data_IF_463092114753
#
_entry.id   IF_463092114753
#
_cell.length_a   1.000
_cell.length_b   1.000
_cell.length_c   1.000
_cell.angle_alpha   90.00
_cell.angle_beta   90.00
_cell.angle_gamma   90.00
#
_symmetry.space_group_name_H-M   'P 1'
#
loop_
_entity.id
_entity.type
_entity.pdbx_description
1 polymer ?
#
# COMPACT_ATOMS: atom_id res chain seq x y z
N UNK A 1 27.40 -11.36 5.56
CA UNK A 1 26.30 -11.77 6.51
C UNK A 1 25.02 -11.39 5.43
N UNK A 2 23.95 -12.37 5.32
CA UNK A 2 22.98 -11.11 4.67
C UNK A 2 22.30 -10.58 5.39
N UNK A 3 21.48 -9.48 4.90
CA UNK A 3 21.37 -8.14 5.52
C UNK A 3 19.99 -8.00 5.78
N UNK A 4 19.33 -8.78 5.03
CA UNK A 4 17.70 -9.13 4.71
C UNK A 4 16.99 -9.33 5.93
N UNK A 5 15.90 -8.55 6.29
CA UNK A 5 14.84 -9.05 7.06
C UNK A 5 14.39 -10.47 6.45
N UNK A 6 13.79 -10.19 5.56
CA UNK A 6 13.16 -11.27 4.46
C UNK A 6 13.58 -11.70 3.96
N UNK A 7 13.63 -12.97 2.84
CA UNK A 7 14.27 -13.50 1.84
C UNK A 7 13.40 -14.63 1.65
N UNK A 8 13.10 -14.52 0.25
CA UNK A 8 12.52 -15.19 -0.43
C UNK A 8 12.73 -16.05 -1.72
N UNK A 9 12.75 -17.31 -1.78
CA UNK A 9 13.55 -17.64 -2.98
C UNK A 9 12.32 -19.08 -3.57
N UNK A 10 12.16 -18.58 -4.83
CA UNK A 10 10.91 -19.71 -5.36
C UNK A 10 9.82 -20.22 -5.37
N UNK A 11 8.77 -19.44 -4.29
CA UNK A 11 7.86 -19.72 -3.12
C UNK A 11 6.49 -19.55 -4.13
N UNK A 12 6.13 -21.36 -3.83
CA UNK A 12 4.98 -21.89 -4.99
C UNK A 12 3.97 -22.23 -3.76
N UNK A 13 2.58 -21.86 -3.48
CA UNK A 13 1.42 -22.30 -3.19
C UNK A 13 0.55 -22.41 -3.79
N UNK A 14 -0.05 -23.80 -3.76
CA UNK A 14 -1.16 -24.30 -4.08
C UNK A 14 -2.24 -25.08 -3.65
N UNK A 15 -3.24 -24.24 -3.96
CA UNK A 15 -4.50 -24.85 -2.98
C UNK A 15 -5.43 -25.88 -3.69
N UNK A 16 -6.33 -26.47 -2.82
CA UNK A 16 -6.99 -27.54 -3.51
C UNK A 16 -7.79 -26.44 -5.03
N UNK A 17 -8.39 -27.63 -5.52
CA UNK A 17 -8.61 -27.68 -7.12
C UNK A 17 -7.61 -26.80 -7.80
N UNK A 18 -5.87 -26.90 -7.74
CA UNK A 18 -5.08 -26.45 -8.51
C UNK A 18 -4.73 -24.93 -8.75
N UNK A 19 -5.44 -24.09 -7.66
CA UNK A 19 -5.31 -22.59 -7.95
C UNK A 19 -4.06 -22.33 -7.32
N UNK A 20 -3.11 -22.27 -8.08
CA UNK A 20 -1.80 -21.27 -7.61
C UNK A 20 -1.65 -20.21 -6.95
N UNK A 21 -1.88 -19.76 -6.29
CA UNK A 21 -1.84 -18.85 -5.40
C UNK A 21 -0.59 -17.99 -5.12
N UNK A 22 0.29 -18.95 -5.17
CA UNK A 22 2.03 -18.17 -5.11
C UNK A 22 2.61 -19.42 -6.38
N UNK A 23 3.61 -18.55 -7.38
CA UNK A 23 3.93 -19.01 -8.57
C UNK A 23 5.58 -19.05 -8.33
N UNK A 24 6.03 -19.11 -7.84
CA UNK A 24 7.78 -19.05 -7.45
C UNK A 24 7.87 -17.51 -7.34
N UNK A 25 7.55 -16.70 -6.34
CA UNK A 25 7.88 -15.38 -5.85
C UNK A 25 9.55 -15.78 -5.10
N UNK A 26 10.06 -14.39 -5.76
CA UNK A 26 11.48 -14.38 -5.56
C UNK A 26 12.00 -12.85 -4.44
N UNK A 27 12.30 -12.07 -3.37
CA UNK A 27 11.89 -10.76 -2.85
C UNK A 27 12.80 -11.17 -1.66
N UNK A 28 13.67 -9.51 -1.80
CA UNK A 28 14.15 -9.45 -0.09
C UNK A 28 14.09 -8.36 0.62
N UNK A 29 13.60 -8.14 1.65
CA UNK A 29 13.45 -7.10 2.52
C UNK A 29 14.34 -6.42 3.27
N UNK A 30 14.91 -5.41 3.24
CA UNK A 30 16.01 -4.84 4.13
C UNK A 30 15.38 -4.51 5.45
N UNK A 31 16.06 -4.62 6.69
CA UNK A 31 15.56 -4.30 7.62
C UNK A 31 15.52 -2.76 8.38
N UNK A 32 14.40 -2.19 8.64
CA UNK A 32 14.19 -0.99 9.07
C UNK A 32 13.58 0.64 8.30
N UNK A 33 12.82 -0.82 6.92
CA UNK A 33 11.95 -0.24 6.38
C UNK A 33 10.30 -0.36 5.97
N UNK A 34 10.08 0.65 5.85
CA UNK A 34 8.35 -0.16 5.14
C UNK A 34 8.33 -1.17 3.62
N UNK A 35 7.68 -2.30 3.07
CA UNK A 35 8.34 -2.56 2.13
C UNK A 35 6.40 -3.35 1.87
N UNK A 36 6.29 -2.70 0.98
CA UNK A 36 4.61 -2.97 0.27
C UNK A 36 4.49 -4.17 -0.83
N UNK A 37 3.83 -5.35 -0.51
CA UNK A 37 3.02 -5.87 -1.17
C UNK A 37 1.90 -5.53 -2.03
N UNK A 38 1.89 -4.95 -3.12
CA UNK A 38 0.86 -4.00 -4.06
C UNK A 38 0.32 -5.18 -5.38
N UNK A 39 -0.85 -5.16 -5.36
CA UNK A 39 -1.84 -5.63 -6.18
C UNK A 39 -3.17 -6.24 -5.97
N UNK A 40 -3.88 -6.43 -7.14
CA UNK A 40 -5.55 -6.67 -7.04
C UNK A 40 -5.32 -8.09 -5.81
N UNK A 41 -7.35 -8.18 -5.51
CA UNK A 41 -7.44 -8.66 -4.37
C UNK A 41 -7.49 -10.37 -5.41
N UNK A 42 -7.02 -11.63 -4.47
CA UNK A 42 -6.38 -12.69 -5.30
C UNK A 42 -5.40 -12.71 -5.76
N UNK A 43 -4.27 -11.75 -6.03
CA UNK A 43 -3.42 -11.59 -6.69
C UNK A 43 -2.26 -12.65 -5.63
N UNK A 44 -2.27 -12.94 -4.49
CA UNK A 44 -1.52 -13.98 -3.74
C UNK A 44 -0.77 -13.00 -2.07
N UNK A 45 -1.43 -11.46 -2.27
CA UNK A 45 -0.32 -10.87 -1.20
C UNK A 45 -0.79 -11.68 0.36
N UNK A 46 -2.06 -12.09 1.00
CA UNK A 46 -2.12 -12.21 1.96
C UNK A 46 -1.86 -13.85 1.95
N UNK A 47 -1.93 -14.38 0.90
CA UNK A 47 -1.14 -15.94 0.92
C UNK A 47 0.21 -15.95 1.48
N UNK A 48 1.46 -14.98 0.51
CA UNK A 48 2.54 -14.34 0.66
C UNK A 48 2.81 -14.43 2.30
N UNK A 49 2.23 -13.92 2.93
CA UNK A 49 1.99 -13.34 4.26
C UNK A 49 1.94 -14.14 5.29
N UNK A 50 0.71 -14.87 4.92
CA UNK A 50 0.80 -16.36 5.87
C UNK A 50 1.99 -17.25 5.63
N UNK A 51 2.39 -17.38 4.69
CA UNK A 51 3.94 -18.14 4.38
C UNK A 51 4.76 -17.56 5.15
N UNK A 52 5.05 -16.82 5.31
CA UNK A 52 6.17 -15.75 6.13
C UNK A 52 5.98 -15.81 7.46
N UNK A 53 4.64 -15.27 7.93
CA UNK A 53 4.48 -15.38 9.42
C UNK A 53 4.32 -17.08 9.93
N UNK A 54 4.45 -18.52 9.11
CA UNK A 54 4.62 -19.82 9.45
C UNK A 54 3.07 -20.29 9.57
N UNK A 55 1.97 -19.63 8.97
CA UNK A 55 0.90 -20.42 9.24
C UNK A 55 0.24 -20.96 8.05
N UNK A 56 1.04 -20.79 7.37
CA UNK A 56 0.82 -21.70 6.03
C UNK A 56 1.83 -22.10 5.10
N UNK A 57 2.36 -23.51 5.58
CA UNK A 57 3.41 -24.13 4.73
C UNK A 57 3.89 -24.37 3.16
N UNK A 58 4.96 -23.51 2.75
CA UNK A 58 5.01 -22.69 1.23
C UNK A 58 4.72 -24.85 0.38
N UNK A 59 4.90 -25.29 -0.54
CA UNK A 59 4.76 -26.37 -1.42
C UNK A 59 5.84 -26.23 -2.18
N UNK A 60 6.80 -24.93 -2.45
CA UNK A 60 8.20 -25.37 -3.22
C UNK A 60 8.42 -24.05 -2.70
N UNK A 61 10.10 -23.60 -3.30
CA UNK A 61 10.72 -22.61 -2.48
C UNK A 61 11.10 -22.50 -0.80
N UNK A 62 12.14 -21.36 -0.69
CA UNK A 62 12.80 -21.11 0.55
C UNK A 62 12.05 -20.01 0.98
N UNK A 63 11.99 -19.69 2.57
CA UNK A 63 11.96 -18.41 3.19
C UNK A 63 12.42 -18.25 4.06
N UNK A 64 13.17 -17.28 4.63
CA UNK A 64 13.53 -16.86 5.84
C UNK A 64 12.75 -15.36 6.08
N UNK A 65 12.94 -15.60 7.34
CA UNK A 65 12.29 -14.18 8.47
C UNK A 65 13.41 -13.83 9.94
N UNK A 66 13.70 -12.75 9.99
CA UNK A 66 14.81 -12.56 10.70
C UNK A 66 15.63 -13.78 10.92
N UNK A 67 16.30 -14.14 9.57
CA UNK A 67 17.21 -14.90 9.66
C UNK A 67 17.18 -16.73 9.67
N UNK A 68 15.64 -16.57 9.80
CA UNK A 68 15.12 -18.01 10.62
C UNK A 68 14.58 -18.70 9.51
N UNK A 69 14.60 -20.36 9.09
CA UNK A 69 13.47 -20.82 7.98
C UNK A 69 12.82 -20.90 8.79
N UNK A 70 11.44 -20.69 7.58
CA UNK A 70 10.09 -20.81 8.20
C UNK A 70 9.28 -21.86 8.19
N UNK A 71 9.43 -22.77 7.23
CA UNK A 71 9.18 -24.34 7.74
C UNK A 71 10.57 -25.18 8.82
N UNK A 72 11.64 -24.92 8.99
CA UNK A 72 12.68 -25.45 10.12
C UNK A 72 12.27 -25.11 11.43
N UNK A 73 12.33 -23.70 11.52
CA UNK A 73 12.22 -22.79 12.56
C UNK A 73 11.38 -22.25 12.70
N UNK A 74 9.81 -22.57 12.73
CA UNK A 74 8.66 -21.40 12.90
C UNK A 74 8.73 -21.36 14.48
N UNK A 75 8.80 -21.40 15.17
CA UNK A 75 8.86 -20.89 16.45
C UNK A 75 9.47 -19.81 16.87
N UNK A 76 11.39 -19.61 16.00
CA UNK A 76 11.97 -18.63 16.39
C UNK A 76 11.68 -17.62 15.64
N UNK A 77 10.78 -17.87 14.48
CA UNK A 77 9.86 -16.93 13.48
C UNK A 77 9.01 -16.40 14.14
N UNK A 78 8.28 -16.66 14.98
CA UNK A 78 7.34 -16.15 15.38
C UNK A 78 7.42 -15.77 16.54
N UNK A 79 8.78 -16.04 17.68
CA UNK A 79 9.01 -15.04 18.38
C UNK A 79 9.55 -13.44 18.18
N UNK A 80 9.97 -13.38 16.60
CA UNK A 80 10.62 -11.89 16.17
C UNK A 80 9.36 -11.47 15.48
N UNK A 81 8.16 -11.89 14.88
CA UNK A 81 7.54 -11.42 14.33
C UNK A 81 6.32 -10.90 15.06
N UNK A 82 5.26 -9.80 14.42
CA UNK A 82 4.07 -9.14 14.40
C UNK A 82 2.88 -9.58 13.58
N UNK A 83 1.45 -9.74 13.81
CA UNK A 83 1.33 -9.99 12.74
C UNK A 83 -0.15 -9.24 13.05
N UNK A 84 -0.95 -8.70 12.08
CA UNK A 84 -2.71 -7.27 12.37
C UNK A 84 -2.69 -8.07 11.02
N UNK A 85 -3.84 -8.99 11.30
CA UNK A 85 -4.51 -8.99 10.30
C UNK A 85 -5.40 -8.84 9.48
N UNK A 86 -6.29 -8.90 8.32
CA UNK A 86 -7.66 -8.11 8.01
C UNK A 86 -8.36 -7.63 8.85
N UNK A 87 -8.68 -8.76 9.77
CA UNK A 87 -9.97 -8.62 11.02
C UNK A 87 -9.27 -8.67 12.44
N UNK A 88 -9.04 -7.26 13.05
CA UNK A 88 -8.60 -7.02 14.24
C UNK A 88 -9.55 -8.59 15.26
N UNK A 89 -8.26 -8.90 15.90
CA UNK A 89 -8.36 -10.48 16.63
C UNK A 89 -8.96 -9.85 18.17
N UNK A 90 -9.44 -8.93 18.24
CA UNK A 90 -9.97 -8.05 19.57
C UNK A 90 -10.91 -8.74 20.46
N UNK A 91 -11.24 -9.22 21.73
CA UNK A 91 -12.57 -9.78 22.47
C UNK A 91 -13.20 -7.96 22.62
N UNK A 92 -14.25 -8.18 21.96
CA UNK A 92 -15.15 -6.60 21.81
C UNK A 92 -15.61 -6.51 23.27
N UNK A 93 -15.84 -7.85 24.62
CA UNK A 93 -15.95 -7.04 25.74
C UNK A 93 -14.96 -6.87 26.66
N UNK A 94 -13.78 -6.94 26.53
CA UNK A 94 -12.51 -6.65 27.36
C UNK A 94 -12.40 -5.37 27.02
N UNK A 95 -11.69 -4.67 27.87
CA UNK A 95 -11.03 -2.96 27.30
C UNK A 95 -9.98 -3.52 26.82
N UNK A 96 -9.86 -2.29 25.83
CA UNK A 96 -8.50 -2.07 24.88
C UNK A 96 -7.46 -2.49 25.85
N UNK A 97 -7.18 -2.22 27.32
CA UNK A 97 -6.14 -2.91 28.26
C UNK A 97 -5.88 -4.09 28.63
N UNK A 98 -7.18 -4.99 28.99
CA UNK A 98 -7.34 -6.53 29.18
C UNK A 98 -6.57 -7.07 28.16
N UNK A 99 -7.39 -6.35 26.41
CA UNK A 99 -6.84 -7.31 25.41
C UNK A 99 -5.45 -7.30 25.23
N UNK A 100 -4.89 -6.23 25.45
CA UNK A 100 -3.35 -5.99 25.08
C UNK A 100 -2.86 -7.19 26.67
N UNK A 101 -2.98 -7.05 27.44
CA UNK A 101 -2.56 -7.37 28.66
C UNK A 101 -2.59 -9.33 28.06
N UNK A 102 -3.52 -9.25 28.04
CA UNK A 102 -4.10 -11.05 27.51
C UNK A 102 -3.30 -11.28 26.69
N UNK A 103 -2.95 -10.81 25.22
CA UNK A 103 -2.16 -11.12 24.16
C UNK A 103 -0.45 -11.04 24.84
N UNK A 104 -0.13 -10.62 25.89
CA UNK A 104 0.92 -10.44 27.04
C UNK A 104 1.41 -11.63 27.14
N UNK A 105 0.39 -12.03 28.13
CA UNK A 105 0.11 -13.63 28.33
C UNK A 105 0.59 -14.31 28.03
N UNK A 106 -0.08 -14.47 26.36
CA UNK A 106 -0.12 -15.52 25.51
C UNK A 106 1.48 -15.44 24.63
N UNK A 107 1.69 -14.42 25.04
CA UNK A 107 3.37 -14.19 24.75
C UNK A 107 4.53 -15.23 26.04
N UNK A 108 3.51 -15.66 26.89
CA UNK A 108 4.69 -15.58 28.57
C UNK A 108 4.92 -14.88 29.35
N UNK A 109 4.59 -13.54 29.11
CA UNK A 109 5.12 -12.40 30.20
C UNK A 109 4.07 -13.04 31.42
N UNK A 110 4.95 -12.63 32.44
CA UNK A 110 3.88 -12.59 33.99
C UNK A 110 3.10 -11.24 34.13
N UNK A 111 2.16 -11.38 34.99
CA UNK A 111 0.92 -10.68 34.84
C UNK A 111 1.73 -9.09 34.97
N UNK A 112 2.96 -8.90 35.85
CA UNK A 112 2.87 -7.02 36.17
C UNK A 112 3.92 -6.77 34.46
N UNK A 113 4.75 -7.99 33.80
CA UNK A 113 5.08 -7.68 32.75
C UNK A 113 4.38 -7.29 31.96
N UNK A 114 3.06 -8.18 31.90
CA UNK A 114 2.08 -7.78 30.64
C UNK A 114 1.43 -6.60 31.04
N UNK A 115 0.86 -6.29 32.20
CA UNK A 115 0.65 -5.03 32.30
C UNK A 115 1.14 -3.47 31.99
N UNK A 116 2.96 -3.70 32.42
CA UNK A 116 3.53 -2.57 31.80
C UNK A 116 3.60 -2.72 30.61
N UNK A 117 3.76 -3.89 29.86
CA UNK A 117 4.15 -3.52 28.87
C UNK A 117 2.64 -3.29 27.55
N UNK A 118 1.52 -3.79 28.14
CA UNK A 118 0.03 -3.04 27.70
C UNK A 118 -0.09 -1.19 27.73
N UNK A 119 0.66 -1.21 29.09
CA UNK A 119 0.71 0.56 29.08
C UNK A 119 1.28 1.19 28.24
N UNK A 120 3.02 0.42 27.68
CA UNK A 120 3.79 1.10 26.72
C UNK A 120 3.27 1.01 25.20
N UNK A 121 2.49 -0.03 25.17
CA UNK A 121 1.94 0.04 23.45
C UNK A 121 0.92 0.52 23.48
N UNK A 122 0.04 0.80 24.21
CA UNK A 122 -1.50 1.27 24.44
C UNK A 122 -0.85 3.09 23.80
N UNK A 123 0.12 3.32 24.87
CA UNK A 123 -0.09 5.22 24.99
C UNK A 123 0.88 5.16 23.11
N UNK A 124 1.88 4.33 23.23
CA UNK A 124 2.74 4.57 21.44
C UNK A 124 1.64 4.27 20.24
N UNK A 125 0.37 3.61 20.45
CA UNK A 125 -0.56 3.59 19.70
C UNK A 125 -1.52 4.74 19.93
N UNK A 126 -1.69 5.69 20.97
CA UNK A 126 -2.72 6.59 21.28
C UNK A 126 -3.94 6.27 21.66
N UNK A 127 -4.60 5.56 22.30
CA UNK A 127 -5.47 4.99 22.63
C UNK A 127 -5.28 4.92 24.24
N UNK A 128 -4.92 6.11 24.74
CA UNK A 128 -4.30 5.91 26.73
C UNK A 128 -6.04 6.20 27.29
N UNK A 129 -6.65 7.05 25.95
CA UNK A 129 -7.64 8.14 26.70
C UNK A 129 -8.91 6.70 26.89
N UNK A 130 -8.92 5.93 25.63
CA UNK A 130 -9.50 4.81 26.05
C UNK A 130 -9.32 3.95 26.26
N UNK A 131 -8.46 3.61 26.67
CA UNK A 131 -7.91 1.94 27.54
C UNK A 131 -8.71 1.28 28.10
N UNK A 132 -9.13 1.97 29.02
CA UNK A 132 -9.78 1.27 29.90
C UNK A 132 -11.56 1.00 29.95
N UNK A 133 -11.87 1.70 28.55
CA UNK A 133 -13.53 1.51 28.29
C UNK A 133 -13.58 -0.11 26.94
N UNK A 134 -14.83 -0.38 27.31
CA UNK A 134 -15.11 -2.40 26.15
C UNK A 134 -14.52 -1.66 24.55
N UNK A 135 -14.11 -2.64 24.58
CA UNK A 135 -13.42 -2.66 22.88
C UNK A 135 -15.26 -2.76 22.00
N UNK A 136 -15.83 -3.01 22.31
CA UNK A 136 -17.46 -2.74 21.42
C UNK A 136 -17.77 -1.02 21.21
N UNK A 137 -16.91 -0.43 22.12
CA UNK A 137 -17.21 1.16 22.33
C UNK A 137 -16.39 1.90 21.42
N UNK A 138 -15.28 0.81 20.22
CA UNK A 138 -15.03 1.91 20.14
C UNK A 138 -15.25 1.54 18.30
N UNK A 139 -14.26 2.62 17.91
CA UNK A 139 -14.77 2.88 16.16
C UNK A 139 -13.96 2.27 15.33
N UNK A 140 -14.13 2.18 14.16
CA UNK A 140 -12.88 0.83 13.06
C UNK A 140 -11.38 1.43 13.24
N UNK A 141 -10.76 2.77 13.36
CA UNK A 141 -9.70 3.04 13.33
C UNK A 141 -9.32 2.86 14.95
N UNK A 142 -10.12 2.93 16.19
CA UNK A 142 -9.94 2.64 17.26
C UNK A 142 -9.25 1.17 17.30
N UNK A 143 -10.06 0.24 16.92
CA UNK A 143 -10.08 -1.03 16.52
C UNK A 143 -8.58 -1.13 16.00
N UNK A 144 -8.60 -1.05 14.61
CA UNK A 144 -7.18 -1.22 13.84
C UNK A 144 -6.21 -0.93 14.93
N UNK A 145 -5.95 0.53 15.34
CA UNK A 145 -4.79 1.04 16.46
C UNK A 145 -4.80 0.08 17.38
N UNK A 146 -5.48 -0.78 18.32
CA UNK A 146 -5.96 -1.62 19.04
C UNK A 146 -4.79 -2.88 18.83
N UNK A 147 -5.30 -3.90 17.36
CA UNK A 147 -5.16 -4.90 16.69
C UNK A 147 -3.82 -4.73 15.95
N UNK A 148 -3.12 -3.36 16.57
CA UNK A 148 -1.83 -3.25 15.79
C UNK A 148 -1.05 -2.75 17.23
N UNK A 149 -1.29 -2.64 18.02
CA UNK A 149 -0.95 -2.62 19.57
C UNK A 149 -0.94 -3.98 20.11
N UNK A 150 -1.91 -5.07 19.77
CA UNK A 150 -1.54 -6.45 20.40
C UNK A 150 -0.41 -7.16 19.25
N UNK A 151 -0.10 -6.59 18.38
CA UNK A 151 1.06 -7.64 17.24
C UNK A 151 2.19 -6.92 18.13
N UNK A 152 2.22 -5.79 18.89
CA UNK A 152 3.52 -4.97 19.26
C UNK A 152 4.02 -5.67 20.79
N UNK A 153 3.47 -6.13 21.23
CA UNK A 153 3.19 -6.90 22.58
C UNK A 153 4.75 -7.79 22.74
N UNK A 154 4.89 -8.23 21.81
CA UNK A 154 6.17 -9.67 21.26
C UNK A 154 7.44 -8.37 21.27
N UNK A 155 7.49 -7.48 20.82
CA UNK A 155 8.91 -6.07 20.83
C UNK A 155 8.94 -7.42 19.12
N UNK A 156 8.03 -7.02 18.25
CA UNK A 156 8.60 -7.91 17.07
C UNK A 156 10.28 -6.97 16.26
N UNK A 157 10.61 -7.97 15.77
CA UNK A 157 11.64 -7.45 14.49
C UNK A 157 10.98 -6.63 13.32
N UNK A 158 10.37 -7.49 13.18
CA UNK A 158 9.07 -7.34 11.16
C UNK A 158 7.52 -7.83 12.31
N UNK A 159 7.32 -6.31 11.44
CA UNK A 159 5.61 -6.19 11.50
C UNK A 159 5.00 -6.55 10.21
N UNK A 160 4.28 -7.78 10.00
CA UNK A 160 3.40 -8.10 9.13
C UNK A 160 1.74 -7.03 8.99
N UNK A 161 1.37 -6.49 8.41
CA UNK A 161 0.40 -6.24 7.93
C UNK A 161 -0.10 -6.22 6.79
N UNK A 162 -1.77 -6.93 7.25
CA UNK A 162 -2.61 -7.40 5.88
C UNK A 162 -3.65 -6.34 5.72
N UNK A 163 -3.39 -5.47 4.87
CA UNK A 163 -4.39 -4.62 4.28
C UNK A 163 -4.82 -3.25 5.47
N UNK A 164 -4.01 -2.46 5.84
CA UNK A 164 -4.22 -2.31 7.65
C UNK A 164 -5.04 -1.54 7.00
N UNK A 165 -5.03 -0.50 6.71
CA UNK A 165 -6.27 0.65 6.07
C UNK A 165 -8.00 0.34 5.43
N UNK A 166 -7.50 -0.73 5.04
CA UNK A 166 -9.11 -1.46 4.52
C UNK A 166 -10.48 -1.12 5.37
N UNK A 167 -12.00 -0.20 4.86
CA UNK A 167 -12.54 0.05 6.15
C UNK A 167 -12.44 1.58 6.34
N UNK A 168 -11.28 1.84 6.85
CA UNK A 168 -11.27 2.91 7.62
C UNK A 168 -11.91 4.20 6.49
N UNK A 169 -12.30 5.06 7.32
CA UNK A 169 -12.20 6.47 6.84
C UNK A 169 -10.98 7.54 6.76
N UNK A 170 -11.00 8.58 5.43
CA UNK A 170 -9.55 9.19 5.33
C UNK A 170 -8.87 9.34 6.59
N UNK A 171 -9.01 10.36 7.50
CA UNK A 171 -8.33 10.70 8.49
C UNK A 171 -8.13 9.63 9.23
N UNK A 172 -9.03 8.28 9.80
CA UNK A 172 -8.06 7.16 10.34
C UNK A 172 -6.89 7.13 10.02
N UNK A 173 -7.47 6.67 8.43
CA UNK A 173 -5.98 6.08 7.41
C UNK A 173 -4.60 6.98 7.01
N UNK A 174 -4.72 8.30 7.38
CA UNK A 174 -4.07 9.20 7.67
C UNK A 174 -3.28 9.04 9.21
N UNK A 175 -3.69 8.89 10.37
CA UNK A 175 -3.60 8.85 11.61
C UNK A 175 -2.36 7.62 11.28
N UNK A 176 -3.25 6.39 11.15
CA UNK A 176 -2.66 4.90 11.44
C UNK A 176 -1.33 4.78 9.95
N UNK A 177 -1.25 5.60 9.10
CA UNK A 177 0.32 5.89 8.60
C UNK A 177 1.53 5.99 8.98
N UNK A 178 0.85 7.46 10.27
CA UNK A 178 1.70 8.19 11.02
C UNK A 178 2.14 7.05 11.90
N UNK A 179 1.34 6.35 12.69
CA UNK A 179 1.81 5.55 13.47
C UNK A 179 2.90 4.43 12.98
N UNK A 180 2.40 3.51 11.91
CA UNK A 180 3.30 2.85 11.32
C UNK A 180 5.02 3.58 11.01
N UNK A 181 4.60 4.56 10.60
CA UNK A 181 5.94 5.61 9.89
C UNK A 181 6.85 5.59 11.35
N UNK A 182 6.31 5.93 13.01
CA UNK A 182 6.34 6.20 13.87
C UNK A 182 7.22 4.77 14.58
N UNK A 183 6.46 3.43 14.22
CA UNK A 183 6.69 2.25 14.49
C UNK A 183 8.32 2.31 13.69
N UNK A 184 8.45 2.34 12.72
CA UNK A 184 9.59 2.42 12.12
C UNK A 184 11.31 2.85 11.94
N UNK A 185 10.93 4.41 12.46
CA UNK A 185 11.55 5.09 13.01
C UNK A 185 12.23 4.71 14.33
N UNK A 186 11.46 3.79 14.99
CA UNK A 186 12.23 3.01 16.19
C UNK A 186 12.34 2.06 16.10
N UNK A 187 13.10 1.81 14.38
CA UNK A 187 13.64 0.38 14.32
C UNK A 187 12.74 -1.39 14.24
N UNK A 188 11.31 -0.99 14.18
CA UNK A 188 10.47 -2.05 13.61
C UNK A 188 10.92 -2.04 12.47
N UNK A 189 10.85 -2.98 11.21
CA UNK A 189 10.66 -3.39 10.19
C UNK A 189 9.22 -3.58 10.04
N UNK A 190 8.50 -3.00 8.61
CA UNK A 190 7.34 -3.33 7.96
C UNK A 190 7.19 -4.04 6.87
N UNK A 191 6.46 -5.14 6.89
CA UNK A 191 6.01 -5.63 5.36
C UNK A 191 4.05 -5.68 4.98
N UNK A 192 3.48 -4.43 4.67
CA UNK A 192 2.45 -4.73 4.37
C UNK A 192 1.67 -5.29 2.44
N UNK A 193 0.79 -5.85 3.37
CA UNK A 193 -0.46 -5.77 2.02
C UNK A 193 -1.38 -4.53 1.66
N UNK A 194 -1.49 -4.06 0.69
CA UNK A 194 -2.23 -2.97 -0.01
C UNK A 194 -2.76 -3.24 -1.61
N UNK A 195 -3.94 -2.81 -1.96
CA UNK A 195 -4.18 -2.49 -2.82
C UNK A 195 -4.81 -1.51 -3.59
N UNK A 196 -4.33 -0.41 -2.49
CA UNK A 196 -4.57 0.88 -2.39
C UNK A 196 -3.37 1.66 -3.38
N UNK A 197 -2.94 1.76 -4.24
CA UNK A 197 -1.86 2.80 -4.55
C UNK A 197 -1.56 3.87 -4.10
N UNK A 198 -2.40 5.02 -3.65
CA UNK A 198 -1.93 6.08 -2.92
C UNK A 198 -1.71 5.53 -1.47
N UNK A 199 -1.88 4.74 -0.89
CA UNK A 199 -1.29 3.52 0.10
C UNK A 199 0.42 3.46 0.21
N UNK A 200 0.56 2.43 -1.27
CA UNK A 200 1.89 2.14 -1.77
C UNK A 200 2.70 3.09 -2.08
N UNK A 201 1.92 4.73 -2.77
CA UNK A 201 3.13 5.30 -2.96
C UNK A 201 3.34 6.40 -1.61
N UNK A 202 2.65 6.50 -1.23
CA UNK A 202 2.54 7.66 0.62
C UNK A 202 3.62 7.21 1.54
N UNK A 203 2.98 5.38 1.59
CA UNK A 203 3.30 4.79 2.90
C UNK A 203 4.55 4.23 3.10
N UNK A 204 4.96 3.74 1.70
CA UNK A 204 6.27 2.53 1.56
C UNK A 204 7.62 3.31 1.25
N UNK A 205 8.96 2.84 1.27
CA UNK A 205 9.72 2.73 1.06
C UNK A 205 9.94 2.05 -0.41
N UNK A 206 9.42 0.71 -0.54
CA UNK A 206 9.56 -0.08 -1.91
C UNK A 206 8.10 -0.88 -2.08
N UNK A 207 8.38 -1.21 -3.08
CA UNK A 207 6.63 -1.95 -3.45
C UNK A 207 6.96 -2.56 -4.08
N UNK A 208 6.94 -4.35 -3.87
CA UNK A 208 6.68 -5.61 -5.12
C UNK A 208 5.23 -5.52 -5.42
N UNK A 209 4.95 -5.23 -6.73
CA UNK A 209 3.86 -4.90 -7.29
C UNK A 209 3.77 -6.97 -7.94
N UNK A 210 2.73 -7.68 -7.47
CA UNK A 210 2.40 -9.00 -7.76
C UNK A 210 0.72 -8.57 -7.96
N UNK A 211 0.91 -9.90 -9.27
CA UNK A 211 -0.32 -10.24 -9.73
C UNK A 211 -0.27 -11.69 -10.06
N UNK A 212 -1.71 -12.43 -9.86
CA UNK A 212 -1.50 -13.43 -10.14
C UNK A 212 -0.58 -14.57 -9.61
N UNK A 213 -0.07 -14.20 -8.64
CA UNK A 213 0.96 -15.22 -7.67
C UNK A 213 2.16 -14.57 -8.26
N UNK A 214 2.60 -14.03 -9.04
CA UNK A 214 3.93 -13.15 -9.40
C UNK A 214 4.34 -12.07 -8.96
N UNK A 215 5.72 -11.62 -9.07
CA UNK A 215 6.23 -10.91 -8.91
C UNK A 215 6.60 -10.26 -10.23
N UNK A 216 5.78 -9.04 -10.80
CA UNK A 216 6.34 -8.83 -11.42
C UNK A 216 6.98 -7.47 -11.98
N UNK A 217 6.77 -6.39 -10.73
CA UNK A 217 8.40 -5.40 -10.48
C UNK A 217 8.14 -5.09 -9.22
N UNK A 218 9.33 -4.92 -8.84
CA UNK A 218 10.01 -4.27 -7.27
C UNK A 218 10.65 -2.88 -7.87
N UNK A 219 10.35 -1.86 -6.77
CA UNK A 219 11.19 -0.75 -6.74
C UNK A 219 10.63 0.04 -5.53
N UNK A 220 11.18 1.46 -5.71
CA UNK A 220 10.53 2.27 -5.14
C UNK A 220 9.82 3.12 -5.92
N UNK A 221 8.28 3.81 -5.29
CA UNK A 221 7.72 4.75 -5.84
C UNK A 221 8.30 5.06 -6.83
N UNK A 222 9.30 5.89 -7.39
CA UNK A 222 9.72 6.53 -8.07
C UNK A 222 10.11 6.18 -9.13
N UNK A 223 11.29 4.85 -8.81
CA UNK A 223 11.77 3.58 -9.92
C UNK A 223 10.54 3.39 -10.35
N UNK A 224 9.53 2.52 -9.98
CA UNK A 224 8.29 2.30 -10.89
C UNK A 224 7.48 3.35 -11.50
N UNK A 225 7.34 4.89 -10.85
CA UNK A 225 6.67 5.66 -12.24
C UNK A 225 8.05 5.36 -13.21
N UNK A 226 9.02 5.75 -13.23
CA UNK A 226 10.04 5.81 -14.17
C UNK A 226 10.05 4.56 -15.08
N UNK A 227 9.13 3.38 -15.11
CA UNK A 227 9.11 2.69 -16.13
C UNK A 227 8.37 2.80 -16.75
N UNK A 228 7.20 3.70 -16.35
CA UNK A 228 6.20 3.39 -17.11
C UNK A 228 6.48 4.69 -18.34
N UNK A 229 7.30 5.60 -18.53
CA UNK A 229 7.48 7.09 -19.26
C UNK A 229 7.34 8.19 -18.60
N UNK A 230 8.13 9.41 -18.73
CA UNK A 230 8.36 10.51 -18.03
C UNK A 230 6.81 11.30 -17.36
N UNK A 231 7.15 12.12 -17.19
CA UNK A 231 6.07 13.55 -16.93
C UNK A 231 5.81 13.79 -18.08
N UNK A 232 4.16 13.84 -18.25
CA UNK A 232 3.34 14.38 -19.78
C UNK A 232 2.90 16.13 -19.42
N UNK A 233 3.10 16.33 -20.28
CA UNK A 233 2.34 17.84 -20.32
C UNK A 233 1.25 17.56 -20.95
N UNK A 234 0.10 18.02 -20.80
CA UNK A 234 -1.38 17.63 -21.40
C UNK A 234 -1.59 19.14 -21.15
N UNK A 235 -2.56 19.93 -22.65
CA UNK A 235 -3.13 21.36 -22.35
C UNK A 235 -4.52 20.94 -23.24
N UNK A 236 -5.65 21.56 -22.79
CA UNK A 236 -6.88 21.71 -23.82
C UNK A 236 -6.40 22.90 -24.38
N UNK A 237 -6.45 22.96 -25.72
CA UNK A 237 -6.76 23.58 -27.09
C UNK A 237 -8.34 24.23 -27.50
N UNK A 238 -8.11 25.59 -28.34
CA UNK A 238 -9.57 25.31 -29.11
C UNK A 238 -9.30 24.46 -29.98
N UNK A 239 -10.65 23.66 -30.78
CA UNK A 239 -10.37 22.39 -31.94
C UNK A 239 -9.81 23.29 -33.05
N UNK A 240 -10.12 24.22 -33.20
CA UNK A 240 -9.08 25.32 -34.33
C UNK A 240 -7.72 25.52 -34.64
N UNK A 241 -7.36 25.15 -33.54
CA UNK A 241 -5.38 25.34 -33.20
C UNK A 241 -5.07 24.30 -32.97
N UNK A 242 -5.86 22.69 -33.08
CA UNK A 242 -5.69 21.11 -32.59
C UNK A 242 -4.01 21.37 -33.36
N UNK A 243 -4.37 21.16 -35.16
CA UNK A 243 -3.13 21.06 -35.88
C UNK A 243 -2.48 21.82 -35.84
N UNK A 244 -2.18 23.02 -35.48
CA UNK A 244 -1.11 24.02 -35.17
C UNK A 244 -0.54 24.07 -33.57
N UNK A 245 -0.89 23.21 -33.24
CA UNK A 245 -0.60 23.02 -31.52
C UNK A 245 0.37 22.06 -31.51
N UNK A 246 -0.43 20.91 -32.29
CA UNK A 246 0.49 19.44 -32.64
C UNK A 246 1.85 19.71 -33.62
N UNK A 247 1.48 20.67 -34.44
CA UNK A 247 2.89 21.03 -35.28
C UNK A 247 3.77 22.16 -34.53
N UNK A 248 3.30 22.63 -33.89
CA UNK A 248 4.36 23.74 -33.41
C UNK A 248 5.23 22.99 -32.21
N UNK A 249 4.51 21.99 -31.05
CA UNK A 249 5.17 20.99 -30.76
C UNK A 249 5.95 20.05 -31.47
N UNK A 250 5.75 19.43 -32.46
CA UNK A 250 6.13 18.42 -32.96
C UNK A 250 8.18 18.67 -33.42
N UNK A 251 8.92 18.11 -33.17
CA UNK A 251 10.08 17.26 -32.83
C UNK A 251 10.80 18.57 -31.65
N UNK A 252 10.05 18.69 -31.06
CA UNK A 252 10.41 19.65 -29.97
C UNK A 252 10.92 18.49 -28.13
N UNK A 253 10.15 17.39 -28.06
CA UNK A 253 10.26 16.75 -27.22
C UNK A 253 11.13 15.10 -27.67
N UNK A 254 11.35 14.37 -26.18
CA UNK A 254 11.28 12.76 -27.02
C UNK A 254 10.29 12.45 -27.00
N UNK A 255 9.85 12.43 -28.04
CA UNK A 255 8.71 11.70 -28.60
C UNK A 255 7.53 13.10 -28.77
N UNK A 256 6.57 12.45 -29.55
CA UNK A 256 5.23 13.25 -30.46
C UNK A 256 4.12 13.59 -29.43
N UNK A 257 3.93 14.79 -29.52
CA UNK A 257 2.28 15.50 -29.06
C UNK A 257 1.45 14.61 -29.83
N UNK A 258 0.98 13.82 -28.97
CA UNK A 258 -0.30 12.85 -29.02
C UNK A 258 -1.70 13.73 -28.86
N UNK A 259 -2.90 13.37 -29.48
CA UNK A 259 -4.33 13.77 -29.13
C UNK A 259 -5.40 13.26 -28.67
N UNK A 260 -6.32 13.40 -27.70
CA UNK A 260 -7.23 12.28 -26.88
C UNK A 260 -8.53 13.38 -27.00
N UNK A 261 -9.03 12.75 -28.77
CA UNK A 261 -10.25 13.00 -28.58
C UNK A 261 -11.32 13.16 -28.01
N UNK A 262 -11.45 12.17 -26.83
CA UNK A 262 -12.43 11.93 -25.58
C UNK A 262 -12.02 12.62 -24.95
N UNK A 263 -10.65 13.08 -24.78
CA UNK A 263 -10.08 14.47 -23.46
C UNK A 263 -10.55 15.74 -24.29
N UNK A 264 -10.14 15.94 -24.91
CA UNK A 264 -10.10 16.99 -25.87
C UNK A 264 -8.52 17.32 -25.54
N UNK A 265 -7.80 16.86 -25.16
CA UNK A 265 -6.88 17.68 -24.63
C UNK A 265 -5.72 16.87 -25.85
N UNK A 266 -3.92 17.89 -25.74
CA UNK A 266 -2.92 17.44 -26.65
C UNK A 266 -2.06 17.68 -25.53
N UNK A 267 -1.73 15.70 -25.43
CA UNK A 267 -0.45 15.21 -24.63
C UNK A 267 0.91 15.88 -25.39
N UNK A 268 1.80 15.73 -24.68
CA UNK A 268 3.70 15.90 -25.19
C UNK A 268 4.50 15.53 -23.39
N UNK A 269 5.08 14.47 -23.94
CA UNK A 269 6.14 13.62 -22.94
C UNK A 269 7.02 14.94 -22.41
N UNK A 270 7.06 14.77 -21.00
CA UNK A 270 7.75 15.87 -21.12
C UNK A 270 8.76 15.39 -19.75
N UNK A 271 9.69 14.66 -19.90
CA UNK A 271 11.16 14.39 -19.35
C UNK A 271 12.10 15.48 -18.18
N UNK A 272 11.98 16.49 -18.58
CA UNK A 272 12.64 17.32 -17.98
C UNK A 272 11.30 18.41 -17.20
N UNK A 273 9.88 17.81 -17.05
CA UNK A 273 9.00 18.35 -16.08
C UNK A 273 8.97 19.66 -16.54
N UNK A 274 8.86 20.14 -15.41
CA UNK A 274 8.48 21.71 -15.63
C UNK A 274 9.05 23.24 -17.28
N UNK A 275 10.33 22.33 -16.98
CA UNK A 275 11.32 22.75 -18.56
C UNK A 275 10.29 22.84 -19.79
N UNK A 276 10.34 21.11 -19.71
CA UNK A 276 9.83 20.89 -20.72
C UNK A 276 8.34 22.08 -21.00
N UNK A 277 6.99 21.89 -19.78
CA UNK A 277 6.01 22.83 -19.93
C UNK A 277 6.25 24.11 -20.20
N UNK A 278 7.49 24.46 -19.62
CA UNK A 278 7.81 26.01 -19.80
C UNK A 278 8.43 26.58 -21.27
N UNK A 279 8.72 25.71 -21.96
CA UNK A 279 9.49 25.71 -22.95
C UNK A 279 8.34 25.50 -24.07
N UNK A 280 7.22 24.35 -23.97
CA UNK A 280 5.88 24.13 -24.84
C UNK A 280 5.03 25.85 -24.70
N UNK A 281 4.98 26.14 -23.35
CA UNK A 281 4.08 27.43 -23.51
C UNK A 281 4.38 28.17 -24.30
N UNK A 282 6.12 28.39 -24.54
CA UNK A 282 6.71 29.37 -25.10
C UNK A 282 6.40 29.42 -26.50
N UNK A 283 6.11 28.15 -27.16
CA UNK A 283 6.77 27.91 -28.46
C UNK A 283 4.91 28.50 -29.29
N UNK A 284 4.50 28.02 -28.36
CA UNK A 284 2.78 27.77 -28.54
C UNK A 284 2.32 29.58 -28.72
N UNK A 285 3.00 30.24 -27.94
CA UNK A 285 2.71 32.12 -27.47
C UNK A 285 3.54 32.33 -28.74
N UNK A 286 4.62 32.27 -29.04
CA UNK A 286 5.21 32.54 -30.61
C UNK A 286 4.66 32.05 -31.63
N UNK A 287 3.85 30.94 -31.56
CA UNK A 287 2.51 30.69 -32.93
C UNK A 287 0.92 31.62 -32.91
N UNK A 288 0.90 32.66 -31.71
CA UNK A 288 -0.35 32.93 -31.27
C UNK A 288 -1.41 31.99 -30.71
N UNK A 289 -0.75 31.32 -30.44
CA UNK A 289 -2.12 29.88 -29.71
C UNK A 289 -1.98 30.13 -28.08
N UNK A 290 -3.26 30.47 -26.87
CA UNK A 290 -3.05 30.00 -26.01
C UNK A 290 -3.80 28.69 -25.57
N UNK A 291 -3.72 27.79 -25.18
CA UNK A 291 -4.07 26.74 -24.39
C UNK A 291 -5.12 27.70 -22.91
N UNK A 292 -6.23 27.11 -23.01
CA UNK A 292 -7.15 26.82 -22.28
C UNK A 292 -7.06 26.29 -20.72
N UNK A 293 -6.19 25.30 -20.99
CA UNK A 293 -5.79 24.81 -19.43
C UNK A 293 -4.52 23.69 -20.04
N UNK A 294 -3.65 24.02 -18.68
CA UNK A 294 -2.26 23.09 -18.82
C UNK A 294 -2.07 22.58 -17.92
N UNK A 295 -1.64 21.30 -17.64
CA UNK A 295 -1.17 20.65 -16.76
C UNK A 295 0.42 19.91 -16.96
N UNK A 296 1.29 19.71 -15.82
CA UNK A 296 2.24 18.56 -15.85
C UNK A 296 1.82 17.61 -14.64
N UNK A 297 1.67 16.32 -15.56
CA UNK A 297 1.33 15.03 -15.30
C UNK A 297 2.58 14.00 -15.17
N UNK A 298 3.05 13.56 -13.71
CA UNK A 298 3.91 12.97 -13.22
C UNK A 298 3.41 11.65 -13.05
N UNK A 299 3.94 10.99 -13.66
CA UNK A 299 3.32 9.12 -13.91
C UNK A 299 2.90 9.13 -11.98
N UNK A 300 2.03 8.21 -12.11
CA UNK A 300 1.32 7.83 -11.16
C UNK A 300 1.34 6.49 -10.83
N UNK A 301 1.47 5.36 -9.44
CA UNK A 301 1.36 4.05 -9.80
C UNK A 301 0.02 3.14 -10.71
N UNK A 302 -1.03 4.13 -10.59
CA UNK A 302 -2.11 3.70 -11.17
C UNK A 302 -1.31 3.21 -12.80
N UNK A 303 -1.02 4.44 -13.63
CA UNK A 303 -0.40 4.07 -14.31
C UNK A 303 0.58 3.28 -14.34
N UNK A 304 1.35 2.96 -13.80
CA UNK A 304 2.34 2.34 -13.54
C UNK A 304 1.49 0.33 -13.35
N UNK A 305 0.60 0.50 -12.35
CA UNK A 305 -0.28 -0.79 -12.16
C UNK A 305 -1.14 -0.81 -13.34
N UNK A 306 -1.65 -0.14 -14.27
CA UNK A 306 -2.14 -0.61 -16.04
C UNK A 306 -1.32 -1.06 -16.59
N UNK A 307 -0.23 -0.38 -16.70
CA UNK A 307 0.57 -0.85 -18.17
C UNK A 307 1.58 -2.20 -17.94
N UNK A 308 1.20 -2.38 -16.26
CA UNK A 308 2.46 -3.61 -15.99
C UNK A 308 1.39 -4.66 -16.09
N UNK A 309 0.00 -4.73 -15.79
CA UNK A 309 -1.47 -5.80 -15.60
C UNK A 309 -2.00 -5.47 -16.70
N UNK A 310 -2.53 -4.46 -17.08
CA UNK A 310 -3.08 -4.80 -18.47
C UNK A 310 -4.78 -4.22 -17.74
N UNK A 311 -5.02 -3.88 -16.19
CA UNK A 311 -6.12 -4.22 -15.63
C UNK A 311 -5.98 -2.80 -14.46
N UNK A 312 -7.02 -2.04 -15.14
CA UNK A 312 -7.26 -0.98 -14.20
C UNK A 312 -6.98 -1.09 -12.44
N UNK A 313 -6.61 -0.46 -11.70
CA UNK A 313 -6.53 -0.96 -10.37
C UNK A 313 -7.97 -0.35 -10.02
N UNK A 314 -8.45 -1.36 -8.98
CA UNK A 314 -10.07 -1.13 -8.72
C UNK A 314 -10.13 -0.10 -8.07
N UNK A 315 -10.83 0.99 -8.18
CA UNK A 315 -11.04 2.54 -7.68
C UNK A 315 -11.74 1.71 -6.62
N UNK A 316 -11.39 2.50 -5.49
CA UNK A 316 -12.30 2.04 -4.13
C UNK A 316 -13.46 2.90 -4.69
N UNK A 317 -14.54 1.73 -4.48
CA UNK A 317 -15.98 2.41 -4.66
C UNK A 317 -15.97 3.88 -3.83
N UNK A 318 -16.16 4.49 -3.63
CA UNK A 318 -16.68 6.17 -3.57
C UNK A 318 -17.93 6.81 -4.48
N UNK A 319 -18.67 5.71 -5.69
CA UNK A 319 -20.14 6.27 -5.67
C UNK A 319 -21.21 5.52 -5.16
N UNK A 320 -21.66 5.54 -4.51
CA UNK A 320 -22.87 5.33 -3.81
C UNK A 320 -23.55 6.28 -3.04
N UNK A 321 -23.44 7.82 -3.43
CA UNK A 321 -24.54 8.59 -2.92
C UNK A 321 -25.55 8.82 -3.91
N UNK A 322 -26.51 7.72 -3.80
CA UNK A 322 -27.58 8.09 -4.92
C UNK A 322 -28.75 8.26 -4.74
N UNK A 323 -29.15 10.00 -4.44
CA UNK A 323 -30.30 10.82 -3.94
C UNK A 323 -31.95 9.62 -4.58
N UNK A 324 -32.22 9.11 -3.40
CA UNK A 324 -33.42 8.16 -3.66
C UNK A 324 -34.07 9.36 -2.68
N UNK A 325 -34.62 10.06 -3.21
CA UNK A 325 -35.60 11.31 -2.78
C UNK A 325 -37.21 10.63 -3.07
N UNK A 326 -37.61 9.53 -2.69
CA UNK A 326 -39.03 9.39 -3.39
C UNK A 326 -40.17 10.26 -2.54
N UNK A 327 -40.88 11.46 -4.02
CA UNK A 327 -41.98 12.24 -3.39
C UNK A 327 -43.13 11.93 -2.22
N UNK A 328 -43.17 11.95 -1.35
CA UNK A 328 -44.45 11.88 0.08
C UNK A 328 -45.45 12.56 -1.28
N UNK A 329 -46.52 11.52 -1.22
CA UNK A 329 -47.46 11.38 -1.38
C UNK A 329 -48.74 12.03 -0.07
N UNK A 330 -49.21 13.20 -0.38
CA UNK A 330 -50.28 13.52 0.27
C UNK A 330 -51.78 12.78 0.46
N UNK A 331 -52.32 11.93 1.04
CA UNK A 331 -53.62 12.12 1.16
C UNK A 331 -53.74 11.80 3.10
#
# INVERSE_FOLDING_TARGET
>A
MDKAIVRVEGIVKVFANKIRALDGISLAVEPGIIYGLLGPNGAGKTTLIRVLATLLPPDAGTARVAGFDVRREPAEVRARIGLAGQYAAVDDFLTGRENVEMVGRLYGLTRGEAQQRAGEVIERIRLLEAADRPVKTYSGGMRRRLDLAASLVGRPQLLFLDEPTAGLDPASRIDLWGLIRDLVATGTSVLLTTQYLDEADRLTDRIAVIDHGRLISEGTGEELKAQVGGSLVEMSVPEADRARTIEALRGFSIGQPAYDGQRRKVSLPAPDGSKTLMEALRRLADVGIRPDDVALHKPTLDDVFLALTGHAASAGDNREISTNVKPRRHI
#
